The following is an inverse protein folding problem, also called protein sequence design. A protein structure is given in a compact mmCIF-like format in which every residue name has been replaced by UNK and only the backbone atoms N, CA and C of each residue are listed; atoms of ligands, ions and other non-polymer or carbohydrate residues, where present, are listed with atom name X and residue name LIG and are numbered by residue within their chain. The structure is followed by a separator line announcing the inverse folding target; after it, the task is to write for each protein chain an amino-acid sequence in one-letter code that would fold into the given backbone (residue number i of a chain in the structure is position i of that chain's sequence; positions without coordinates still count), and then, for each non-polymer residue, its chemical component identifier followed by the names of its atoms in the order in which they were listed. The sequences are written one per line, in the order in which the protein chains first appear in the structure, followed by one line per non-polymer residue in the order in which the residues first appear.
data_IF_580137984661
#
_entry.id   IF_580137984661
#
_cell.length_a   1.000
_cell.length_b   1.000
_cell.length_c   1.000
_cell.angle_alpha   90.00
_cell.angle_beta   90.00
_cell.angle_gamma   90.00
#
_symmetry.space_group_name_H-M   'P 1'
#
loop_
_entity.id
_entity.type
_entity.pdbx_description
1 polymer ?
#
# COMPACT_ATOMS: atom_id res chain seq x y z
N UNK A 1 -10.96 3.93 11.26
CA UNK A 1 -12.35 3.90 10.33
C UNK A 1 -12.28 4.54 9.33
N UNK A 2 -11.98 3.94 7.63
CA UNK A 2 -11.58 4.30 6.64
C UNK A 2 -13.15 5.03 6.54
N UNK A 3 -13.97 6.06 6.55
CA UNK A 3 -14.95 6.40 6.18
C UNK A 3 -15.43 6.85 4.77
N UNK A 4 -14.33 6.60 3.96
CA UNK A 4 -14.70 6.89 2.21
C UNK A 4 -14.94 5.30 1.42
N UNK A 5 -16.00 4.79 0.97
CA UNK A 5 -16.19 3.94 -0.13
C UNK A 5 -15.05 4.39 -0.97
N UNK A 6 -14.18 3.53 -0.92
CA UNK A 6 -13.05 2.55 -1.56
C UNK A 6 -14.24 2.26 -2.87
N UNK A 7 -13.98 2.99 -3.95
CA UNK A 7 -13.95 3.15 -5.13
C UNK A 7 -13.16 1.70 -5.98
N UNK A 8 -13.57 1.31 -6.17
CA UNK A 8 -13.36 -0.21 -6.73
C UNK A 8 -12.58 0.08 -8.42
N UNK A 9 -12.87 1.11 -8.74
CA UNK A 9 -12.40 1.72 -10.36
C UNK A 9 -11.12 2.14 -9.92
N UNK A 10 -10.38 2.64 -8.45
CA UNK A 10 -9.24 3.37 -8.44
C UNK A 10 -8.24 2.47 -7.74
N UNK A 11 -8.70 1.64 -7.26
CA UNK A 11 -7.91 0.64 -6.38
C UNK A 11 -7.23 -0.74 -7.43
N UNK A 12 -7.70 -1.10 -8.30
CA UNK A 12 -7.43 -2.06 -9.37
C UNK A 12 -6.23 -1.49 -10.10
N UNK A 13 -6.35 0.03 -10.72
CA UNK A 13 -4.95 0.09 -11.54
C UNK A 13 -3.89 0.53 -10.37
N UNK A 14 -4.23 0.85 -8.90
CA UNK A 14 -3.18 1.39 -8.24
C UNK A 14 -2.80 -0.25 -7.49
N UNK A 15 -3.30 -1.11 -7.82
CA UNK A 15 -2.63 -2.82 -7.32
C UNK A 15 -2.09 -2.77 -8.65
N UNK A 16 -2.34 -3.30 -9.86
CA UNK A 16 -1.50 -3.40 -10.74
C UNK A 16 -0.35 -2.39 -10.88
N UNK A 17 -0.54 -1.56 -10.83
CA UNK A 17 0.86 -0.59 -10.88
C UNK A 17 1.86 -0.77 -9.82
N UNK A 18 1.59 -1.42 -8.37
CA UNK A 18 2.62 -1.66 -7.67
C UNK A 18 3.14 -2.82 -7.69
N UNK A 19 2.26 -3.80 -8.41
CA UNK A 19 2.64 -5.06 -8.99
C UNK A 19 3.42 -4.82 -9.82
N UNK A 20 3.16 -4.06 -11.14
CA UNK A 20 4.42 -4.04 -12.52
C UNK A 20 5.74 -3.56 -11.60
N UNK A 21 5.79 -2.64 -10.58
CA UNK A 21 6.47 -1.96 -9.76
C UNK A 21 7.27 -3.11 -9.30
N UNK A 22 7.10 -4.44 -8.94
CA UNK A 22 7.81 -5.31 -8.07
C UNK A 22 7.05 -5.35 -6.68
N UNK A 23 6.47 -4.35 -6.13
CA UNK A 23 6.64 -4.35 -4.79
C UNK A 23 5.44 -5.34 -3.81
N UNK A 24 4.42 -5.66 -4.97
CA UNK A 24 3.50 -6.66 -4.64
C UNK A 24 3.22 -7.32 -5.15
N UNK A 25 3.06 -8.91 -4.94
CA UNK A 25 2.75 -9.88 -5.85
C UNK A 25 1.23 -10.50 -6.12
N UNK A 26 0.70 -10.35 -7.47
CA UNK A 26 -0.62 -10.73 -7.62
C UNK A 26 -0.44 -12.44 -7.72
N UNK A 27 -1.31 -12.91 -7.08
CA UNK A 27 -1.96 -14.19 -7.10
C UNK A 27 -3.42 -14.82 -7.41
N UNK A 28 -4.11 -15.69 -8.52
CA UNK A 28 -5.00 -15.66 -8.53
C UNK A 28 -5.77 -16.84 -7.70
N UNK A 29 -6.75 -16.43 -6.50
CA UNK A 29 -7.42 -17.59 -6.26
C UNK A 29 -8.35 -17.98 -6.83
N UNK A 30 -9.12 -18.06 -7.48
CA UNK A 30 -10.33 -18.38 -8.91
C UNK A 30 -10.85 -17.36 -9.71
N UNK A 31 -9.75 -16.42 -10.22
CA UNK A 31 -10.68 -15.36 -11.18
C UNK A 31 -12.24 -14.81 -10.44
N UNK A 32 -12.40 -15.03 -9.19
CA UNK A 32 -13.58 -14.08 -8.68
C UNK A 32 -12.78 -12.84 -8.02
N UNK A 33 -11.79 -13.33 -7.61
CA UNK A 33 -10.87 -12.08 -6.40
C UNK A 33 -9.08 -12.40 -6.38
N UNK A 34 -8.22 -11.17 -6.82
CA UNK A 34 -7.01 -11.53 -6.53
C UNK A 34 -6.78 -11.41 -4.93
N UNK A 35 -5.48 -11.97 -4.73
CA UNK A 35 -4.84 -12.30 -3.74
C UNK A 35 -3.57 -11.56 -3.47
N UNK A 36 -3.22 -10.41 -3.37
CA UNK A 36 -2.21 -10.04 -3.02
C UNK A 36 -1.03 -9.56 -1.60
N UNK A 37 0.11 -9.99 -2.29
CA UNK A 37 0.88 -10.04 -1.07
C UNK A 37 2.44 -9.06 -1.61
N UNK A 38 2.78 -8.76 -0.44
CA UNK A 38 4.20 -8.01 -0.23
C UNK A 38 5.22 -8.85 -1.00
N UNK A 39 6.26 -8.23 -2.09
CA UNK A 39 7.19 -8.83 -2.08
C UNK A 39 8.82 -8.64 -1.27
N UNK A 40 9.41 -9.18 -1.29
CA UNK A 40 11.32 -8.90 -0.37
C UNK A 40 11.47 -7.47 -0.77
N UNK A 41 11.03 -6.39 -1.93
CA UNK A 41 11.41 -5.30 -2.36
C UNK A 41 10.16 -4.52 -2.01
N UNK A 42 9.24 -4.40 -1.67
CA UNK A 42 7.88 -4.00 -1.02
C UNK A 42 7.97 -3.72 0.31
N UNK A 43 8.59 -4.76 1.03
CA UNK A 43 9.05 -4.87 2.51
C UNK A 43 9.80 -4.11 2.91
N UNK A 44 11.08 -3.91 2.02
CA UNK A 44 11.98 -2.93 2.40
C UNK A 44 11.74 -1.60 2.11
N UNK A 45 11.23 -1.25 1.12
CA UNK A 45 10.96 0.04 0.52
C UNK A 45 9.58 0.95 1.77
N UNK A 46 8.71 -0.17 2.30
CA UNK A 46 7.71 0.40 3.00
C UNK A 46 8.92 0.77 4.84
N UNK A 47 9.86 -0.14 4.65
CA UNK A 47 10.61 -0.01 6.00
C UNK A 47 11.42 1.12 5.92
N UNK A 48 11.96 1.80 4.70
CA UNK A 48 12.20 3.29 4.67
C UNK A 48 11.68 3.54 4.40
N UNK A 49 10.49 3.86 3.51
CA UNK A 49 9.17 4.59 4.44
C UNK A 49 9.43 4.98 5.85
N UNK A 50 8.83 4.01 5.92
CA UNK A 50 8.57 4.32 7.81
C UNK A 50 9.61 4.96 8.57
N UNK A 51 10.82 4.30 8.51
CA UNK A 51 12.06 4.88 9.14
C UNK A 51 11.95 6.44 8.67
N UNK A 52 11.80 7.15 7.45
CA UNK A 52 11.38 8.55 6.88
C UNK A 52 10.86 9.00 7.71
N UNK A 53 9.59 8.42 7.63
CA UNK A 53 7.92 9.06 8.62
C UNK A 53 8.78 9.57 9.76
N UNK A 54 9.06 8.52 10.62
CA UNK A 54 9.28 8.33 12.05
C UNK A 54 10.41 9.63 12.10
N UNK A 55 11.49 10.53 10.87
CA UNK A 55 12.53 10.83 11.33
C UNK A 55 12.31 12.33 11.28
N UNK A 56 11.04 12.72 10.34
CA UNK A 56 10.87 14.15 9.32
C UNK A 56 9.62 14.14 9.70
N UNK A 57 8.26 13.54 10.44
CA UNK A 57 7.16 14.04 10.12
C UNK A 57 7.26 14.06 11.48
N UNK A 58 6.39 15.13 12.51
CA UNK A 58 5.62 15.48 13.38
C UNK A 58 4.86 14.15 13.75
N UNK A 59 4.63 13.88 14.84
CA UNK A 59 3.60 12.64 15.13
C UNK A 59 1.97 14.01 14.66
N UNK A 60 1.18 12.88 14.38
CA UNK A 60 -0.17 13.50 13.33
C UNK A 60 -0.82 14.24 13.97
N UNK A 61 -0.62 13.86 16.10
CA UNK A 61 -1.38 14.58 17.04
C UNK A 61 -0.82 16.21 17.37
N UNK A 62 0.28 16.21 16.39
CA UNK A 62 1.32 17.58 16.92
C UNK A 62 0.43 18.47 15.55
N UNK A 63 -0.12 17.59 14.83
CA UNK A 63 -0.02 18.30 12.94
C UNK A 63 -1.16 18.91 12.63
N UNK A 64 -2.37 18.59 13.81
CA UNK A 64 -3.91 18.77 14.23
C UNK A 64 -3.52 19.25 15.14
N UNK A 65 -3.73 21.32 15.21
CA UNK A 65 -4.22 22.05 16.57
C UNK A 65 -5.64 21.61 16.82
#
# INVERSE_FOLDING_TARGET
YYAEEITVGRVYPQLDEMAEKGLIKKMDKNGRGNKYRLTRRGVRDLQGHREWENQYLAPIDELSP
#
